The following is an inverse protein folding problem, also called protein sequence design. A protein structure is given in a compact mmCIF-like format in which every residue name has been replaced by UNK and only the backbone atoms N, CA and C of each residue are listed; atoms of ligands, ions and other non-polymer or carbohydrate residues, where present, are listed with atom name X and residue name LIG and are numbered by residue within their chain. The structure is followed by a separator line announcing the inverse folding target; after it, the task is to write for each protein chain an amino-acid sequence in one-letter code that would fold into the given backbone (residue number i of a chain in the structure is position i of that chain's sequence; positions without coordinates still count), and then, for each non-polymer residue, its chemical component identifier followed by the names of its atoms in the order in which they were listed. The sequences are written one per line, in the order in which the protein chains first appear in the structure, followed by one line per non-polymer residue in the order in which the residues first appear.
data_IF_718341090983
#
_entry.id   IF_718341090983
#
_cell.length_a   1.000
_cell.length_b   1.000
_cell.length_c   1.000
_cell.angle_alpha   90.00
_cell.angle_beta   90.00
_cell.angle_gamma   90.00
#
_symmetry.space_group_name_H-M   'P 1'
#
loop_
_entity.id
_entity.type
_entity.pdbx_description
1 polymer ?
#
# COMPACT_ATOMS: atom_id res chain seq x y z
N UNK A 1 16.09 -20.10 -25.55
CA UNK A 1 14.74 -20.23 -24.84
C UNK A 1 14.18 -19.13 -24.60
N UNK A 2 12.87 -17.92 -24.63
CA UNK A 2 12.74 -16.99 -24.28
C UNK A 2 11.81 -17.63 -22.84
N UNK A 3 12.31 -16.98 -21.37
CA UNK A 3 11.86 -17.32 -20.57
C UNK A 3 10.24 -16.66 -20.52
N UNK A 4 9.33 -17.03 -20.51
CA UNK A 4 7.69 -16.70 -20.20
C UNK A 4 8.14 -16.11 -19.05
N UNK A 5 8.30 -14.38 -18.93
CA UNK A 5 7.69 -13.71 -17.89
C UNK A 5 6.40 -14.51 -17.21
N UNK A 6 7.00 -14.50 -15.99
CA UNK A 6 5.61 -15.10 -14.96
C UNK A 6 4.53 -13.81 -14.93
N UNK A 7 3.34 -14.25 -15.60
CA UNK A 7 2.27 -13.66 -15.21
C UNK A 7 2.08 -12.40 -14.08
N UNK A 8 2.13 -11.37 -14.30
CA UNK A 8 2.15 -10.06 -13.15
C UNK A 8 0.76 -10.19 -12.77
N UNK A 9 0.85 -10.25 -11.29
CA UNK A 9 -0.03 -10.89 -10.63
C UNK A 9 -0.48 -9.26 -9.70
N UNK A 10 0.55 -8.63 -9.55
CA UNK A 10 0.22 -7.64 -8.49
C UNK A 10 0.29 -7.65 -7.15
N UNK A 11 0.85 -8.56 -6.84
CA UNK A 11 1.72 -9.62 -5.42
C UNK A 11 2.16 -8.54 -4.60
N UNK A 12 1.79 -8.49 -3.40
CA UNK A 12 2.82 -7.75 -2.34
C UNK A 12 2.46 -8.58 -1.61
N UNK A 13 4.05 -9.23 -1.06
CA UNK A 13 5.03 -9.97 0.28
C UNK A 13 5.15 -8.65 1.03
N UNK A 14 4.45 -8.60 2.22
CA UNK A 14 4.95 -7.80 3.41
C UNK A 14 5.39 -8.76 5.07
N UNK A 15 6.51 -8.78 5.21
CA UNK A 15 6.61 -8.77 6.58
C UNK A 15 7.07 -7.76 7.83
N UNK A 16 7.02 -8.20 8.66
CA UNK A 16 7.04 -7.25 10.00
C UNK A 16 8.26 -7.88 10.58
N UNK A 17 9.39 -6.95 10.98
CA UNK A 17 10.52 -8.01 11.12
C UNK A 17 10.83 -8.05 12.61
N UNK A 18 9.61 -6.61 13.00
CA UNK A 18 10.29 -6.36 14.91
C UNK A 18 8.56 -5.95 15.06
N UNK A 19 8.48 -5.52 16.59
CA UNK A 19 7.60 -4.41 16.47
C UNK A 19 8.19 -2.83 16.32
N UNK A 20 6.47 -2.42 15.95
CA UNK A 20 6.89 -0.79 15.51
C UNK A 20 6.69 -0.05 17.14
N UNK A 21 7.52 1.02 17.01
CA UNK A 21 7.29 1.56 18.07
C UNK A 21 6.01 3.28 18.39
N UNK A 22 5.53 3.18 19.44
CA UNK A 22 3.98 3.35 19.32
C UNK A 22 4.08 4.91 18.89
N UNK A 23 5.19 5.55 18.77
CA UNK A 23 5.37 6.80 17.93
C UNK A 23 5.61 7.01 16.68
N UNK A 24 6.03 5.66 16.14
CA UNK A 24 6.59 5.32 14.43
C UNK A 24 5.58 5.06 13.87
N UNK A 25 4.72 4.01 14.71
CA UNK A 25 3.02 3.85 14.53
C UNK A 25 2.13 4.94 14.32
N UNK A 26 2.40 6.17 15.17
CA UNK A 26 1.20 6.93 14.97
C UNK A 26 1.25 8.13 14.14
N UNK A 27 3.19 8.22 13.73
CA UNK A 27 3.21 8.89 12.59
C UNK A 27 3.02 8.12 11.34
N UNK A 28 3.07 6.91 11.15
CA UNK A 28 2.47 5.91 9.66
C UNK A 28 1.35 6.67 9.80
N UNK A 29 0.35 5.98 10.74
CA UNK A 29 -1.19 6.31 10.79
C UNK A 29 -1.80 7.77 9.97
N UNK A 30 -0.84 8.88 10.49
CA UNK A 30 -1.42 10.27 10.42
C UNK A 30 -0.92 10.81 8.86
N UNK A 31 0.15 9.96 8.14
CA UNK A 31 0.77 10.24 7.12
C UNK A 31 -0.47 9.24 5.94
N UNK A 32 -0.58 8.22 6.53
CA UNK A 32 -1.85 7.25 5.94
C UNK A 32 -2.97 8.00 5.47
N UNK A 33 -3.78 8.49 6.71
CA UNK A 33 -5.06 9.14 6.58
C UNK A 33 -4.61 10.18 5.94
N UNK A 34 -3.58 11.11 5.76
CA UNK A 34 -3.22 12.43 4.50
C UNK A 34 -3.16 11.79 3.21
N UNK A 35 -2.77 10.90 3.42
CA UNK A 35 -2.51 10.13 1.67
C UNK A 35 -4.11 9.56 1.70
N UNK A 36 -5.01 8.95 2.06
CA UNK A 36 -5.87 8.59 1.70
C UNK A 36 -6.96 9.78 1.66
N UNK A 37 -6.92 10.49 2.91
CA UNK A 37 -7.61 12.21 2.02
C UNK A 37 -7.52 12.86 0.86
N UNK A 38 -6.19 12.18 0.91
CA UNK A 38 -5.92 13.42 -0.69
C UNK A 38 -6.28 12.66 -2.00
N UNK A 39 -6.02 10.96 -1.88
CA UNK A 39 -6.33 10.43 -3.01
C UNK A 39 -8.29 10.64 -3.20
N UNK A 40 -9.00 10.61 -1.77
CA UNK A 40 -10.06 10.89 -2.36
C UNK A 40 -10.27 12.14 -2.38
N UNK A 41 -9.86 13.47 -2.19
CA UNK A 41 -10.17 14.86 -3.00
C UNK A 41 -9.78 14.74 -4.16
N UNK A 42 -8.67 14.22 -4.42
CA UNK A 42 -8.15 14.50 -6.04
C UNK A 42 -7.69 13.17 -6.44
N UNK A 43 -8.82 12.12 -7.05
CA UNK A 43 -8.46 11.18 -6.89
C UNK A 43 -7.77 11.13 -8.56
N UNK A 44 -8.18 12.02 -9.80
CA UNK A 44 -7.48 12.18 -11.12
C UNK A 44 -5.99 12.40 -10.61
N UNK A 45 -5.25 13.16 -9.54
CA UNK A 45 -3.47 12.83 -9.30
C UNK A 45 -3.01 11.94 -9.93
N UNK A 46 -3.69 10.72 -9.53
CA UNK A 46 -2.97 9.40 -9.57
C UNK A 46 -2.59 9.01 -10.92
N UNK A 47 -3.65 9.45 -11.96
CA UNK A 47 -3.36 9.09 -13.18
C UNK A 47 -3.89 7.59 -13.09
N UNK A 48 -4.59 6.62 -12.82
CA UNK A 48 -5.33 5.63 -12.26
C UNK A 48 -6.87 5.57 -13.11
N UNK A 49 -7.06 4.57 -14.17
CA UNK A 49 -8.37 4.72 -14.01
C UNK A 49 -8.95 3.33 -14.37
N UNK A 50 -10.42 3.00 -13.82
CA UNK A 50 -11.41 3.99 -12.52
C UNK A 50 -10.20 4.69 -11.85
N UNK A 51 -11.14 5.62 -11.19
CA UNK A 51 -10.44 6.18 -9.92
C UNK A 51 -10.36 5.13 -8.82
N UNK A 52 -9.23 4.92 -7.83
CA UNK A 52 -9.30 4.38 -6.65
C UNK A 52 -10.09 5.07 -5.77
N UNK A 53 -11.11 3.90 -5.39
CA UNK A 53 -12.16 4.03 -3.98
C UNK A 53 -11.79 3.08 -3.01
N UNK A 54 -11.38 3.65 -2.09
CA UNK A 54 -10.78 2.42 -0.71
C UNK A 54 -12.37 2.20 0.05
N UNK A 55 -12.21 0.94 0.57
CA UNK A 55 -12.95 0.33 1.18
C UNK A 55 -12.75 -0.15 2.54
N UNK A 56 -13.77 -0.55 3.53
CA UNK A 56 -13.51 -1.19 4.38
C UNK A 56 -12.64 -2.11 4.00
N UNK A 57 -12.19 -3.48 4.92
CA UNK A 57 -11.87 -4.81 4.92
C UNK A 57 -12.17 -5.68 3.67
N UNK A 58 -13.90 -5.73 4.04
CA UNK A 58 -14.97 -5.96 2.94
C UNK A 58 -15.17 -5.53 1.46
N UNK A 59 -14.77 -4.48 1.34
CA UNK A 59 -15.02 -3.65 -0.17
C UNK A 59 -16.37 -3.10 0.02
N UNK A 60 -17.27 -3.25 1.02
CA UNK A 60 -19.01 -2.78 1.01
C UNK A 60 -18.74 -1.24 1.23
N UNK A 61 -18.13 -0.62 2.04
CA UNK A 61 -18.49 0.79 2.53
C UNK A 61 -17.22 1.50 2.49
N UNK A 62 -16.77 2.29 1.44
CA UNK A 62 -16.44 3.61 1.58
C UNK A 62 -15.85 4.47 2.62
N UNK A 63 -14.59 3.59 3.15
CA UNK A 63 -14.27 4.95 4.22
C UNK A 63 -13.87 6.39 4.04
N UNK A 64 -14.11 7.19 5.41
CA UNK A 64 -14.13 7.95 5.72
C UNK A 64 -12.87 9.11 5.75
N UNK A 65 -13.72 10.13 5.24
CA UNK A 65 -12.24 11.36 4.47
C UNK A 65 -11.47 11.23 5.93
N UNK A 66 -11.13 10.20 6.88
CA UNK A 66 -10.35 10.37 8.55
C UNK A 66 -9.26 8.89 8.72
N UNK A 67 -9.08 8.71 9.63
CA UNK A 67 -8.49 7.69 10.08
C UNK A 67 -9.20 5.69 10.06
N UNK A 68 -10.44 6.12 9.58
CA UNK A 68 -11.45 4.80 9.66
C UNK A 68 -10.12 4.05 9.02
N UNK A 69 -9.41 3.69 7.92
CA UNK A 69 -8.38 3.14 7.95
C UNK A 69 -7.64 1.98 8.73
N UNK A 70 -7.63 3.03 9.78
CA UNK A 70 -6.44 2.42 10.93
C UNK A 70 -7.66 2.32 11.98
N UNK A 71 -7.50 0.58 12.44
CA UNK A 71 -7.94 -0.08 13.63
C UNK A 71 -7.12 0.12 14.93
N UNK A 72 -7.28 -0.93 16.09
CA UNK A 72 -6.48 -1.01 16.84
C UNK A 72 -5.72 -1.29 16.62
N UNK A 73 -4.76 -0.84 15.89
CA UNK A 73 -3.07 -1.60 15.98
C UNK A 73 -2.92 -2.00 14.54
N UNK A 74 -4.13 -1.82 13.36
CA UNK A 74 -3.94 -2.39 12.15
C UNK A 74 -4.15 -1.62 11.31
N UNK A 75 -4.20 -1.34 10.10
CA UNK A 75 -4.58 -0.50 8.74
C UNK A 75 -4.81 -1.58 7.78
N UNK A 76 -6.52 -1.37 7.38
CA UNK A 76 -7.44 -2.69 6.93
C UNK A 76 -8.11 -2.03 6.12
N UNK A 77 -7.52 -2.19 4.48
CA UNK A 77 -8.69 -1.83 3.58
C UNK A 77 -9.01 -2.52 2.37
N UNK A 78 -10.07 -2.08 1.54
CA UNK A 78 -9.69 -3.31 0.01
C UNK A 78 -10.84 -2.24 -1.44
N UNK A 79 -10.71 -2.65 -2.26
CA UNK A 79 -11.22 -1.82 -3.11
C UNK A 79 -12.28 -2.49 -3.29
N UNK A 80 -13.58 -1.00 -3.83
CA UNK A 80 -15.12 -1.36 -3.96
C UNK A 80 -15.66 -2.35 -4.68
N UNK A 81 -16.60 -3.15 -4.05
CA UNK A 81 -16.80 -4.41 -4.45
C UNK A 81 -18.23 -4.48 -5.31
N UNK A 82 -18.70 -3.42 -4.77
CA UNK A 82 -20.08 -3.41 -6.05
C UNK A 82 -19.70 -3.40 -7.60
N UNK A 83 -18.64 -2.07 -8.05
CA UNK A 83 -18.11 -2.11 -9.10
C UNK A 83 -16.93 -3.20 -9.50
N UNK A 84 -16.83 -4.16 -9.28
CA UNK A 84 -15.59 -5.61 -9.01
C UNK A 84 -14.26 -4.89 -9.05
N UNK A 85 -13.86 -4.00 -8.19
CA UNK A 85 -12.86 -2.92 -7.99
C UNK A 85 -12.09 -3.44 -6.75
N UNK A 86 -12.88 -4.47 -5.93
CA UNK A 86 -11.93 -5.35 -4.35
C UNK A 86 -11.65 -6.46 -5.18
N UNK A 87 -10.14 -6.49 -3.93
CA UNK A 87 -9.30 -8.04 -4.33
C UNK A 87 -8.91 -8.32 -2.96
N UNK A 88 -8.20 -8.61 -2.81
CA UNK A 88 -7.45 -9.19 -1.40
C UNK A 88 -7.25 -8.23 -0.72
N UNK A 89 -8.08 -8.38 0.37
CA UNK A 89 -7.90 -7.24 1.80
C UNK A 89 -6.36 -7.06 1.81
N UNK A 90 -6.50 -5.61 2.22
CA UNK A 90 -4.77 -5.23 2.29
C UNK A 90 -4.65 -5.34 4.06
N UNK A 91 -3.64 -6.10 4.28
CA UNK A 91 -3.93 -5.50 6.17
C UNK A 91 -2.43 -5.34 6.66
N UNK A 92 -2.21 -4.66 7.14
CA UNK A 92 -1.05 -4.41 7.99
C UNK A 92 -1.07 -3.99 9.49
N UNK A 93 -0.52 -4.69 9.87
CA UNK A 93 -0.35 -5.02 11.68
C UNK A 93 1.06 -3.83 12.38
N UNK A 94 0.30 -3.43 13.38
CA UNK A 94 1.54 -2.58 14.10
C UNK A 94 2.95 -3.95 14.88
N UNK A 95 1.97 -4.99 15.48
CA UNK A 95 2.74 -5.73 16.01
C UNK A 95 2.94 -7.22 15.35
N UNK A 96 4.43 -7.81 15.75
CA UNK A 96 4.98 -8.75 14.93
C UNK A 96 4.06 -10.03 15.78
N UNK A 97 3.92 -10.84 14.82
CA UNK A 97 3.51 -11.99 15.18
C UNK A 97 4.61 -13.10 14.11
N UNK A 98 4.42 -14.06 14.90
CA UNK A 98 6.23 -15.32 14.05
C UNK A 98 5.45 -15.40 12.72
N UNK A 99 4.22 -15.68 12.77
CA UNK A 99 3.45 -16.08 11.30
C UNK A 99 2.75 -15.07 11.01
N UNK A 100 2.94 -13.77 10.97
CA UNK A 100 2.47 -12.77 10.22
C UNK A 100 2.77 -12.54 9.15
N UNK A 101 2.37 -13.15 8.14
CA UNK A 101 2.82 -12.93 6.01
C UNK A 101 1.55 -12.16 5.65
N UNK A 102 1.84 -10.54 5.41
CA UNK A 102 1.39 -10.15 4.96
C UNK A 102 0.73 -10.11 3.43
N UNK A 103 0.04 -10.67 2.77
CA UNK A 103 0.26 -10.47 1.73
C UNK A 103 -1.08 -10.37 0.93
N UNK A 104 -1.08 -9.58 -0.33
CA UNK A 104 -2.50 -9.14 -1.24
C UNK A 104 -1.86 -9.53 -2.70
N UNK A 105 -3.15 -9.71 -3.54
CA UNK A 105 -2.95 -9.57 -4.75
C UNK A 105 -3.84 -8.54 -5.24
N UNK A 106 -3.44 -7.64 -6.04
CA UNK A 106 -4.32 -6.32 -6.51
C UNK A 106 -3.74 -6.01 -7.75
N UNK A 107 -3.65 -6.66 -8.44
CA UNK A 107 -4.07 -6.79 -10.40
C UNK A 107 -5.37 -6.61 -10.83
N UNK A 108 -4.98 -5.24 -11.69
CA UNK A 108 -6.43 -4.89 -12.16
C UNK A 108 -7.22 -4.35 -11.15
N UNK A 109 -6.60 -4.19 -10.03
CA UNK A 109 -7.78 -3.32 -8.38
C UNK A 109 -7.23 -2.24 -8.45
N UNK A 110 -8.16 -0.87 -9.22
CA UNK A 110 -7.37 0.63 -8.86
C UNK A 110 -6.93 0.60 -6.96
N UNK A 111 -7.57 0.32 -6.29
CA UNK A 111 -6.87 0.35 -4.62
C UNK A 111 -5.68 -0.41 -4.29
N UNK A 112 -5.02 -0.83 -5.45
CA UNK A 112 -3.40 -0.97 -5.38
C UNK A 112 -2.52 -0.21 -5.61
N UNK A 113 -2.89 1.54 -5.70
CA UNK A 113 -2.62 2.71 -5.54
C UNK A 113 -2.16 3.23 -4.21
N UNK A 114 -3.11 2.66 -3.00
CA UNK A 114 -3.39 2.74 -1.85
C UNK A 114 -2.66 2.56 -1.11
N UNK A 115 -2.06 0.82 -1.60
CA UNK A 115 -1.61 -0.29 -0.96
C UNK A 115 0.31 0.00 -0.66
N UNK A 116 0.61 0.91 -2.02
CA UNK A 116 1.53 1.02 -2.53
C UNK A 116 2.90 2.11 -1.53
N UNK A 117 1.10 3.19 -1.69
CA UNK A 117 1.41 4.61 -0.76
C UNK A 117 1.82 4.05 0.42
N UNK A 118 0.66 3.34 1.35
CA UNK A 118 0.92 2.46 2.47
C UNK A 118 2.28 1.72 2.61
N UNK A 119 2.78 1.08 2.29
CA UNK A 119 3.75 0.45 2.39
C UNK A 119 4.87 1.43 1.74
N UNK A 120 5.54 2.36 1.30
CA UNK A 120 6.09 3.25 1.24
C UNK A 120 6.46 4.18 2.43
N UNK A 121 5.09 4.73 2.52
CA UNK A 121 4.96 5.19 4.01
C UNK A 121 5.45 4.49 5.29
N UNK A 122 5.44 3.54 5.21
CA UNK A 122 5.53 2.16 6.47
C UNK A 122 7.22 1.78 6.43
N UNK A 123 7.65 2.16 5.21
CA UNK A 123 9.63 2.01 4.83
C UNK A 123 9.91 3.04 5.07
N UNK A 124 9.32 4.56 5.15
CA UNK A 124 9.66 5.64 5.06
C UNK A 124 9.93 5.85 6.85
N UNK A 125 8.34 5.96 7.67
CA UNK A 125 8.76 5.80 8.85
C UNK A 125 9.63 4.86 10.06
N UNK A 126 9.40 4.04 9.27
CA UNK A 126 9.91 2.70 10.22
C UNK A 126 11.04 1.76 9.37
N UNK A 127 11.94 2.60 8.88
CA UNK A 127 13.14 2.33 8.04
C UNK A 127 13.63 0.67 9.01
N UNK A 128 14.05 0.08 7.87
CA UNK A 128 14.44 -1.83 7.99
C UNK A 128 13.38 -2.90 8.71
N UNK A 129 12.18 -2.19 9.31
CA UNK A 129 10.87 -3.03 10.24
C UNK A 129 10.02 -3.74 9.61
N UNK A 130 9.98 -3.25 7.96
CA UNK A 130 9.38 -4.18 6.92
C UNK A 130 10.13 -4.60 5.89
N UNK A 131 10.65 -6.02 5.61
CA UNK A 131 10.44 -6.53 4.09
C UNK A 131 9.50 -6.36 3.15
N UNK A 132 9.77 -6.24 2.11
CA UNK A 132 8.52 -5.71 1.42
C UNK A 132 9.35 -6.25 0.15
N UNK A 133 8.57 -7.45 -0.70
CA UNK A 133 8.33 -7.88 -1.78
C UNK A 133 7.30 -7.69 -3.04
N UNK A 134 7.52 -7.88 -4.44
CA UNK A 134 6.38 -7.55 -5.03
C UNK A 134 6.84 -7.80 -6.53
N UNK A 135 5.94 -7.87 -7.28
CA UNK A 135 5.93 -8.00 -8.76
C UNK A 135 5.70 -7.33 -9.72
N UNK A 136 5.43 -5.99 -8.92
CA UNK A 136 5.04 -4.77 -9.47
C UNK A 136 6.11 -3.68 -9.86
N UNK A 137 6.29 -3.49 -11.19
CA UNK A 137 7.51 -2.62 -11.66
C UNK A 137 7.55 -1.43 -11.08
N UNK A 138 9.45 -1.21 -10.77
CA UNK A 138 9.77 -0.02 -10.36
C UNK A 138 9.47 1.02 -10.82
N UNK A 139 8.72 1.45 -12.29
CA UNK A 139 8.13 2.30 -12.83
C UNK A 139 6.99 2.96 -11.83
N UNK A 140 6.00 1.67 -11.70
CA UNK A 140 4.74 2.09 -10.83
C UNK A 140 5.12 2.00 -9.42
N UNK A 141 5.93 1.55 -8.68
CA UNK A 141 6.23 2.21 -7.66
C UNK A 141 7.12 3.67 -7.19
N UNK A 142 7.53 4.11 -8.51
CA UNK A 142 8.39 5.55 -8.78
C UNK A 142 7.19 6.28 -8.65
N UNK A 143 6.19 6.23 -9.58
CA UNK A 143 4.63 6.83 -9.66
C UNK A 143 4.24 7.49 -8.81
N UNK A 144 3.95 6.26 -7.66
CA UNK A 144 3.35 6.07 -6.26
C UNK A 144 4.42 7.65 -5.35
N UNK A 145 5.96 7.04 -5.46
CA UNK A 145 6.52 7.83 -4.29
C UNK A 145 6.29 9.32 -4.82
N UNK A 146 6.10 9.39 -6.45
CA UNK A 146 6.32 10.94 -6.92
C UNK A 146 4.97 11.65 -6.42
N UNK A 147 4.02 10.92 -6.48
CA UNK A 147 2.44 11.20 -6.31
C UNK A 147 2.71 11.36 -4.62
N UNK A 148 3.37 11.09 -3.73
CA UNK A 148 3.24 11.21 -2.46
C UNK A 148 3.94 12.43 -2.08
N UNK A 149 5.26 12.79 -3.04
CA UNK A 149 6.09 13.94 -3.00
C UNK A 149 5.25 14.95 -3.46
N UNK A 150 4.56 14.87 -4.95
CA UNK A 150 3.91 16.33 -5.50
C UNK A 150 3.02 16.49 -4.37
N UNK A 151 1.75 15.77 -4.20
CA UNK A 151 0.81 16.18 -3.67
C UNK A 151 0.67 16.12 -1.87
N UNK A 152 1.60 15.32 -0.69
CA UNK A 152 2.06 15.50 0.41
C UNK A 152 3.56 16.19 1.16
N UNK A 153 3.87 16.58 -0.18
CA UNK A 153 5.80 17.11 0.11
C UNK A 153 5.97 15.43 0.95
N UNK A 154 5.69 14.37 0.92
CA UNK A 154 6.79 13.35 1.38
C UNK A 154 7.62 12.66 0.08
N UNK A 155 9.38 13.05 0.46
CA UNK A 155 10.61 12.21 0.09
C UNK A 155 10.03 11.17 0.38
N UNK A 156 9.71 10.09 -0.59
CA UNK A 156 10.37 8.64 -0.57
C UNK A 156 11.40 8.30 -1.19
N UNK A 157 12.47 7.72 -0.55
CA UNK A 157 13.40 6.42 -0.91
C UNK A 157 13.05 5.21 -1.60
N UNK A 158 12.45 4.44 -2.85
CA UNK A 158 12.66 3.43 -2.92
C UNK A 158 13.36 1.99 -1.83
N UNK A 159 12.98 1.32 -1.71
CA UNK A 159 13.16 0.07 -0.85
C UNK A 159 14.30 -0.32 -1.98
N UNK A 160 15.47 -1.24 -2.07
CA UNK A 160 16.14 -1.84 -2.71
C UNK A 160 15.70 -2.83 -3.42
N UNK A 161 15.11 -3.60 -2.73
CA UNK A 161 14.32 -5.07 -3.24
C UNK A 161 13.26 -4.56 -4.57
N UNK A 162 12.63 -3.30 -3.87
CA UNK A 162 11.95 -3.01 -5.22
C UNK A 162 12.57 -1.80 -6.55
N UNK A 163 13.46 -1.69 -5.85
CA UNK A 163 14.48 -0.46 -7.11
C UNK A 163 14.98 -1.90 -7.79
N UNK A 164 15.77 -2.92 -6.92
CA UNK A 164 16.68 -3.71 -8.18
C UNK A 164 15.74 -4.40 -8.98
N UNK A 165 14.35 -4.98 -9.05
CA UNK A 165 13.75 -5.49 -9.35
C UNK A 165 14.03 -7.17 -8.88
N UNK A 166 13.40 -8.02 -7.51
CA UNK A 166 13.77 -8.95 -7.09
C UNK A 166 13.42 -10.28 -8.37
N UNK A 167 14.58 -10.32 -9.03
CA UNK A 167 14.47 -11.66 -9.97
C UNK A 167 15.12 -12.48 -9.01
N UNK A 168 13.72 -13.52 -8.89
CA UNK A 168 13.61 -14.85 -8.30
C UNK A 168 13.90 -15.50 -9.68
#
# INVERSE_FOLDING_TARGET
MPTLSAPKTGAFHFRLLRDIAQDDWFTLCRLVTRAHRQLRLKPETTGIEPPPIICNGAGITPLRYDDSLIGLGVIVFNGEHHHQLSGETFILNQHHHPYDRGYCRTYGHPYRFMVMAVLLLAHHTCPNVWKITSDVSCAEWQHVADWLQTELAIVITLPTEISTGVQR
#
